data_IF_439036963463
#
_entry.id   IF_439036963463
#
_cell.length_a   1.000
_cell.length_b   1.000
_cell.length_c   1.000
_cell.angle_alpha   90.00
_cell.angle_beta   90.00
_cell.angle_gamma   90.00
#
_symmetry.space_group_name_H-M   'P 1'
#
loop_
_entity.id
_entity.type
_entity.pdbx_description
1 polymer ?
#
# COMPACT_ATOMS: atom_id res chain seq x y z
N UNK A 1 -18.56 -21.56 30.64
CA UNK A 1 -19.20 -20.14 30.31
C UNK A 1 -18.33 -19.78 29.09
N UNK A 2 -18.62 -19.80 27.88
CA UNK A 2 -17.92 -19.51 26.25
C UNK A 2 -17.86 -18.10 26.50
N UNK A 3 -17.02 -17.51 25.79
CA UNK A 3 -16.52 -16.40 25.59
C UNK A 3 -16.91 -16.44 24.24
N UNK A 4 -18.05 -15.63 23.93
CA UNK A 4 -18.11 -15.35 22.69
C UNK A 4 -17.70 -14.60 21.72
N UNK A 5 -16.47 -14.64 21.51
CA UNK A 5 -15.18 -13.80 20.35
C UNK A 5 -16.11 -13.42 19.45
N UNK A 6 -17.13 -12.56 19.13
CA UNK A 6 -17.71 -11.62 18.43
C UNK A 6 -16.32 -10.86 17.96
N UNK A 7 -15.97 -11.51 16.59
CA UNK A 7 -14.55 -10.51 15.92
C UNK A 7 -15.47 -9.62 15.22
N UNK A 8 -15.18 -8.29 16.02
CA UNK A 8 -16.09 -7.31 15.44
C UNK A 8 -15.46 -6.99 14.41
N UNK A 9 -15.27 -7.74 13.04
CA UNK A 9 -14.72 -6.80 11.55
C UNK A 9 -15.36 -6.10 11.09
N UNK A 10 -16.52 -5.10 11.39
CA UNK A 10 -17.02 -5.17 10.54
C UNK A 10 -17.70 -3.54 9.99
N UNK A 11 -16.61 -2.64 10.60
CA UNK A 11 -16.05 -1.23 10.58
C UNK A 11 -15.61 -0.61 9.59
N UNK A 12 -14.62 -0.71 9.23
CA UNK A 12 -13.70 -0.17 8.08
C UNK A 12 -13.01 -1.78 7.07
N UNK A 13 -13.76 -2.42 6.72
CA UNK A 13 -13.12 -3.27 5.44
C UNK A 13 -13.81 -2.67 4.15
N UNK A 14 -12.17 -2.44 3.47
CA UNK A 14 -12.18 -1.97 2.38
C UNK A 14 -11.80 -3.41 1.13
N UNK A 15 -12.68 -3.72 0.05
CA UNK A 15 -12.42 -4.81 -0.89
C UNK A 15 -11.86 -4.14 -1.89
N UNK A 16 -11.06 -4.68 -1.96
CA UNK A 16 -10.28 -4.63 -3.87
C UNK A 16 -10.85 -5.12 -4.97
N UNK A 17 -10.84 -4.35 -6.11
CA UNK A 17 -11.89 -4.85 -7.12
C UNK A 17 -10.64 -5.67 -8.11
N UNK A 18 -9.60 -4.96 -8.07
CA UNK A 18 -8.60 -5.64 -8.89
C UNK A 18 -7.76 -6.55 -7.86
N UNK A 19 -6.53 -7.18 -8.23
CA UNK A 19 -5.56 -7.68 -7.82
C UNK A 19 -4.68 -7.01 -6.99
N UNK A 20 -4.35 -6.29 -5.86
CA UNK A 20 -3.35 -5.41 -5.13
C UNK A 20 -1.78 -6.22 -5.47
N UNK A 21 -2.11 -7.93 -5.04
CA UNK A 21 -0.76 -7.92 -4.84
C UNK A 21 0.02 -8.35 -6.56
N UNK A 22 -0.81 -8.31 -7.38
CA UNK A 22 -0.39 -8.52 -8.87
C UNK A 22 0.50 -7.45 -9.33
N UNK A 23 -0.22 -6.00 -8.86
CA UNK A 23 0.21 -4.84 -9.41
C UNK A 23 1.49 -4.80 -8.23
N UNK A 24 1.61 -4.89 -7.32
CA UNK A 24 3.03 -4.63 -6.49
C UNK A 24 3.74 -5.76 -6.68
N UNK A 25 3.73 -7.14 -7.25
CA UNK A 25 4.60 -8.04 -8.12
C UNK A 25 5.26 -7.68 -9.07
N UNK A 26 4.53 -6.76 -10.66
CA UNK A 26 4.87 -6.33 -11.28
C UNK A 26 5.99 -5.12 -10.95
N UNK A 27 5.69 -4.28 -9.90
CA UNK A 27 6.78 -3.01 -9.64
C UNK A 27 8.10 -3.64 -8.72
N UNK A 28 8.14 -5.19 -8.20
CA UNK A 28 9.04 -5.38 -7.44
C UNK A 28 9.93 -5.72 -8.06
N UNK A 29 10.49 -5.51 -9.26
CA UNK A 29 11.56 -6.15 -10.01
C UNK A 29 12.28 -4.78 -9.80
N UNK A 30 11.58 -3.02 -10.47
CA UNK A 30 12.22 -2.39 -10.58
C UNK A 30 12.31 -1.70 -8.29
N UNK A 31 11.34 -1.89 -7.87
CA UNK A 31 12.02 -1.59 -6.67
C UNK A 31 13.08 -2.10 -6.33
N UNK A 32 13.75 -3.39 -6.88
CA UNK A 32 14.94 -4.17 -6.16
C UNK A 32 16.12 -3.78 -7.08
N UNK A 33 15.86 -3.40 -8.11
CA UNK A 33 16.75 -2.32 -8.75
C UNK A 33 17.02 -1.40 -8.52
N UNK A 34 16.16 -0.34 -7.28
CA UNK A 34 16.56 0.75 -6.75
C UNK A 34 17.35 0.93 -6.27
N UNK A 35 17.09 0.07 -4.84
CA UNK A 35 18.11 -0.14 -3.85
C UNK A 35 19.78 -0.29 -4.24
N UNK A 36 20.05 -0.83 -5.78
CA UNK A 36 21.37 -0.38 -6.10
C UNK A 36 22.17 0.74 -5.69
N UNK A 37 21.50 1.96 -5.53
CA UNK A 37 21.52 3.29 -5.77
C UNK A 37 21.70 3.99 -4.63
N UNK A 38 22.30 3.47 -3.70
CA UNK A 38 22.61 4.07 -1.97
C UNK A 38 21.57 5.19 -1.20
N UNK A 39 20.08 4.44 -2.63
CA UNK A 39 18.77 5.65 -2.14
C UNK A 39 17.97 4.72 -1.86
N UNK A 40 16.76 5.29 -0.68
CA UNK A 40 15.72 4.68 -0.03
C UNK A 40 14.55 4.48 -1.34
N UNK A 41 14.30 3.18 -1.84
CA UNK A 41 13.04 2.92 -2.82
C UNK A 41 11.64 4.09 -2.12
N UNK A 42 10.94 4.25 -2.92
CA UNK A 42 9.43 5.17 -2.36
C UNK A 42 8.33 4.33 -3.63
N UNK A 43 7.70 3.71 -2.99
CA UNK A 43 6.65 3.24 -4.15
C UNK A 43 5.59 4.77 -3.96
N UNK A 44 5.20 5.38 -4.82
CA UNK A 44 4.52 6.32 -4.54
C UNK A 44 3.23 5.72 -5.62
N UNK A 45 2.13 6.38 -5.38
CA UNK A 45 0.61 6.13 -5.99
C UNK A 45 -0.70 7.18 -5.86
N UNK A 46 -1.68 6.22 -6.24
CA UNK A 46 -3.00 7.05 -5.97
C UNK A 46 -3.59 5.38 -5.34
N UNK A 47 -4.99 5.73 -4.87
CA UNK A 47 -5.95 4.58 -4.61
C UNK A 47 -7.36 5.38 -5.17
N UNK A 48 -7.97 4.66 -5.84
CA UNK A 48 -9.60 5.61 -5.75
C UNK A 48 -10.35 4.51 -5.15
N UNK A 49 -11.56 5.01 -4.08
CA UNK A 49 -12.52 4.70 -2.98
C UNK A 49 -13.70 4.86 -3.53
N UNK A 50 -14.47 3.77 -3.51
CA UNK A 50 -15.95 4.20 -4.02
C UNK A 50 -16.90 3.27 -2.82
N UNK A 51 -17.43 3.88 -2.18
CA UNK A 51 -18.17 3.09 -1.17
C UNK A 51 -17.82 2.10 -0.55
N UNK A 52 -16.49 1.96 -0.27
CA UNK A 52 -15.55 0.79 1.25
C UNK A 52 -14.96 -0.15 -0.65
N UNK A 53 -15.19 0.38 -1.53
CA UNK A 53 -14.50 -0.19 -2.71
C UNK A 53 -13.14 0.21 -3.23
N UNK A 54 -12.07 -0.13 -3.53
CA UNK A 54 -10.99 0.42 -4.04
C UNK A 54 -10.87 -0.17 -5.45
N UNK A 55 -11.31 0.82 -6.07
CA UNK A 55 -11.63 0.77 -7.51
C UNK A 55 -10.18 1.00 -8.53
N UNK A 56 -9.68 1.73 -8.28
CA UNK A 56 -8.09 1.88 -8.95
C UNK A 56 -7.08 1.83 -8.13
N UNK A 57 -6.07 1.38 -8.55
CA UNK A 57 -4.93 1.38 -7.57
C UNK A 57 -3.70 1.50 -9.04
N UNK A 58 -3.05 2.61 -8.64
CA UNK A 58 -1.54 2.88 -9.68
C UNK A 58 -0.56 3.51 -8.90
N UNK A 59 0.68 2.88 -9.39
CA UNK A 59 1.95 2.93 -8.28
C UNK A 59 2.91 3.38 -9.22
N UNK A 60 4.32 3.73 -8.82
CA UNK A 60 5.42 3.65 -9.28
C UNK A 60 6.43 3.49 -8.48
N UNK A 61 7.58 3.98 -8.84
CA UNK A 61 8.97 3.91 -8.20
C UNK A 61 9.33 4.97 -8.19
N UNK A 62 9.89 5.66 -7.22
CA UNK A 62 10.99 6.48 -6.69
C UNK A 62 12.28 6.62 -6.10
N UNK A 63 13.17 7.38 -6.01
CA UNK A 63 14.28 7.24 -5.69
C UNK A 63 14.53 8.76 -4.35
N UNK A 64 14.78 8.24 -2.77
CA UNK A 64 14.63 9.44 -2.19
C UNK A 64 15.80 8.83 -0.65
N UNK A 65 16.43 10.42 -0.51
CA UNK A 65 17.37 10.16 -0.03
C UNK A 65 17.27 9.89 1.83
N UNK A 66 16.02 10.25 2.02
CA UNK A 66 15.22 10.02 3.40
C UNK A 66 14.01 8.90 3.81
N UNK A 67 13.72 8.42 4.40
CA UNK A 67 12.16 7.14 4.63
C UNK A 67 11.30 7.31 4.93
N UNK A 68 11.04 9.28 4.44
CA UNK A 68 9.92 9.45 4.96
C UNK A 68 8.83 8.84 4.22
N UNK A 69 7.01 9.16 4.33
CA UNK A 69 6.08 8.48 4.03
C UNK A 69 5.15 9.72 4.19
N UNK A 70 4.39 10.23 2.99
CA UNK A 70 3.41 10.63 2.84
C UNK A 70 2.24 10.61 2.63
N UNK A 71 1.23 10.41 3.15
CA UNK A 71 -0.45 10.23 2.64
C UNK A 71 -0.93 11.26 2.99
N UNK A 72 -1.97 11.70 1.93
CA UNK A 72 -2.93 12.67 1.32
C UNK A 72 -4.45 11.73 1.20
N UNK A 73 -5.18 12.74 1.69
CA UNK A 73 -6.59 12.24 1.29
C UNK A 73 -7.39 13.12 0.77
N UNK A 74 -7.89 13.29 -0.51
CA UNK A 74 -8.60 14.24 -1.06
C UNK A 74 -10.06 13.31 -1.91
N UNK A 75 -11.27 14.03 -1.42
CA UNK A 75 -12.63 13.21 -2.05
C UNK A 75 -12.10 11.81 -1.82
N UNK A 76 -12.49 11.10 -2.63
CA UNK A 76 -12.49 9.48 -2.88
C UNK A 76 -11.04 9.19 -3.70
N UNK A 77 -10.31 9.83 -3.36
CA UNK A 77 -8.65 9.44 -3.99
C UNK A 77 -7.75 9.70 -2.73
N UNK A 78 -7.05 8.61 -2.44
CA UNK A 78 -5.76 8.37 -1.71
C UNK A 78 -4.53 8.27 -2.35
N UNK A 79 -3.48 9.74 -2.33
CA UNK A 79 -2.57 9.87 -2.83
C UNK A 79 -1.35 9.46 -1.67
N UNK A 80 -0.15 8.67 -2.31
CA UNK A 80 0.71 8.37 -0.83
C UNK A 80 1.90 7.84 -1.81
N UNK A 81 2.95 8.10 -0.92
CA UNK A 81 4.65 7.73 -1.00
C UNK A 81 4.95 7.14 0.01
N UNK A 82 5.25 5.81 0.20
CA UNK A 82 6.19 5.25 1.09
C UNK A 82 6.90 4.40 1.02
N UNK A 83 8.01 4.47 1.95
CA UNK A 83 9.39 3.57 1.54
C UNK A 83 9.32 2.37 1.94
N UNK A 84 9.66 1.61 1.16
CA UNK A 84 10.06 0.25 1.07
C UNK A 84 11.22 -0.50 1.57
N UNK A 85 10.75 -1.32 2.27
CA UNK A 85 12.18 -2.16 2.61
C UNK A 85 12.04 -3.27 2.14
N UNK A 86 13.02 -3.70 1.35
CA UNK A 86 13.09 -4.77 0.68
C UNK A 86 12.88 -6.02 1.54
N UNK A 87 13.14 -6.15 2.74
CA UNK A 87 13.09 -7.28 3.03
C UNK A 87 11.96 -7.97 3.84
N UNK A 88 11.12 -7.24 3.97
CA UNK A 88 9.63 -7.54 3.87
C UNK A 88 8.94 -8.09 2.29
N UNK A 89 9.78 -7.83 1.91
CA UNK A 89 8.84 -8.69 0.38
C UNK A 89 7.55 -7.99 -0.06
N UNK A 90 6.83 -8.61 -0.81
CA UNK A 90 5.63 -7.52 -1.84
C UNK A 90 4.48 -7.59 -0.59
N UNK A 91 4.31 -8.87 0.26
CA UNK A 91 3.69 -8.57 1.76
C UNK A 91 3.66 -7.66 2.35
N UNK A 92 5.01 -6.84 2.66
CA UNK A 92 5.72 -5.93 3.49
C UNK A 92 4.72 -4.51 3.42
N UNK A 93 4.76 -4.65 1.71
CA UNK A 93 3.90 -3.39 0.70
C UNK A 93 2.41 -3.28 1.10
N UNK A 94 2.46 -4.50 0.81
CA UNK A 94 0.97 -4.93 0.58
C UNK A 94 0.01 -4.04 2.50
N UNK A 95 0.51 -4.91 3.31
CA UNK A 95 0.50 -4.83 4.58
C UNK A 95 0.35 -2.89 5.02
N UNK A 96 1.82 -2.52 4.12
CA UNK A 96 1.67 -0.82 4.51
C UNK A 96 0.34 -0.21 3.61
N UNK A 97 0.25 -0.56 2.29
CA UNK A 97 -1.37 -0.11 1.63
C UNK A 97 -2.56 0.15 2.84
N UNK A 98 -2.58 -1.64 3.53
CA UNK A 98 -3.71 -1.75 4.13
C UNK A 98 -3.87 -0.95 5.23
N UNK A 99 -2.80 -0.46 5.74
CA UNK A 99 -2.49 0.19 7.09
C UNK A 99 -3.07 1.88 6.52
N UNK A 100 -2.97 2.35 5.49
CA UNK A 100 -3.51 4.03 4.68
C UNK A 100 -4.82 3.54 5.14
N UNK A 101 -5.33 2.66 4.66
CA UNK A 101 -7.05 2.20 4.84
C UNK A 101 -7.35 1.57 6.26
N UNK A 102 -7.37 2.27 7.03
CA UNK A 102 -7.24 1.56 8.54
C UNK A 102 -8.07 2.86 9.48
#
# INVERSE_FOLDING_TARGET
MAINLEYNAHKNTFVWMDNPLERIYQLWPEIMEATKFNSIPHVIGEMKIQAKTITDIRMDVILKENAEGLVIVENDTIYFMLPVEVTSGVEGLYLKLLSILR
#
